data_IF_347856990553
#
_entry.id   IF_347856990553
#
_cell.length_a   1.000
_cell.length_b   1.000
_cell.length_c   1.000
_cell.angle_alpha   90.00
_cell.angle_beta   90.00
_cell.angle_gamma   90.00
#
_symmetry.space_group_name_H-M   'P 1'
#
loop_
_entity.id
_entity.type
_entity.pdbx_description
1 polymer ?
#
# COMPACT_ATOMS: atom_id res chain seq x y z
N UNK A 1 -0.18 6.63 -21.37
CA UNK A 1 -0.93 7.99 -20.86
C UNK A 1 -2.57 8.16 -20.87
N UNK A 2 -2.89 8.21 -21.98
CA UNK A 2 -3.84 8.07 -22.30
C UNK A 2 -5.03 7.44 -21.61
N UNK A 3 -5.01 6.59 -21.36
CA UNK A 3 -5.79 5.11 -20.41
C UNK A 3 -5.83 5.44 -19.23
N UNK A 4 -4.57 6.25 -18.54
CA UNK A 4 -4.13 6.94 -17.18
C UNK A 4 -5.28 7.75 -16.67
N UNK A 5 -5.12 9.10 -18.04
CA UNK A 5 -5.87 9.72 -17.69
C UNK A 5 -7.49 9.77 -18.06
N UNK A 6 -7.99 8.64 -18.37
CA UNK A 6 -9.27 8.38 -18.66
C UNK A 6 -9.86 7.64 -17.22
N UNK A 7 -8.64 6.88 -16.76
CA UNK A 7 -8.96 6.17 -15.19
C UNK A 7 -8.97 7.21 -14.91
N UNK A 8 -8.27 8.34 -14.11
CA UNK A 8 -8.26 9.22 -13.51
C UNK A 8 -8.89 10.79 -13.47
N UNK A 9 -9.33 11.22 -14.31
CA UNK A 9 -9.80 12.00 -14.99
C UNK A 9 -11.15 12.03 -15.21
N UNK A 10 -11.56 10.62 -15.98
CA UNK A 10 -13.05 10.40 -16.64
C UNK A 10 -13.80 8.94 -16.11
N UNK A 11 -13.18 8.63 -14.91
CA UNK A 11 -13.83 7.31 -14.28
C UNK A 11 -13.97 6.23 -14.96
N UNK A 12 -12.78 5.64 -15.62
CA UNK A 12 -12.86 4.73 -16.68
C UNK A 12 -12.72 3.33 -15.87
N UNK A 13 -13.56 2.46 -15.38
CA UNK A 13 -13.30 1.35 -14.56
C UNK A 13 -12.64 0.44 -14.97
N UNK A 14 -12.17 -0.16 -13.79
CA UNK A 14 -10.34 -0.64 -14.36
C UNK A 14 -10.70 -2.14 -13.08
N UNK A 15 -10.20 -3.38 -13.83
CA UNK A 15 -10.15 -4.53 -13.06
C UNK A 15 -8.83 -5.20 -13.17
N UNK A 16 -8.71 -5.83 -12.13
CA UNK A 16 -7.42 -7.21 -11.82
C UNK A 16 -7.63 -8.35 -13.01
N UNK A 17 -6.83 -7.94 -13.90
CA UNK A 17 -6.69 -9.63 -14.50
C UNK A 17 -6.46 -10.94 -14.11
N UNK A 18 -6.98 -12.44 -14.00
CA UNK A 18 -7.37 -13.51 -14.20
C UNK A 18 -5.15 -13.87 -14.11
N UNK A 19 -4.39 -13.30 -15.19
CA UNK A 19 -2.95 -14.09 -15.29
C UNK A 19 -2.71 -13.11 -14.14
N UNK A 20 -2.91 -11.46 -14.05
CA UNK A 20 -2.04 -10.91 -12.64
C UNK A 20 -2.37 -11.18 -11.39
N UNK A 21 -3.40 -12.12 -11.21
CA UNK A 21 -3.65 -12.68 -9.98
C UNK A 21 -2.81 -13.67 -9.75
N UNK A 22 -2.67 -14.39 -10.95
CA UNK A 22 -1.54 -15.77 -10.24
C UNK A 22 -0.33 -15.68 -10.54
N UNK A 23 0.49 -14.37 -11.16
CA UNK A 23 1.31 -14.03 -10.72
C UNK A 23 1.50 -13.29 -9.68
N UNK A 24 0.79 -12.58 -8.79
CA UNK A 24 0.82 -12.16 -7.43
C UNK A 24 0.83 -13.07 -6.72
N UNK A 25 -0.10 -14.65 -7.08
CA UNK A 25 0.01 -15.59 -5.72
C UNK A 25 1.11 -16.20 -6.04
N UNK A 26 2.07 -16.56 -6.86
CA UNK A 26 3.59 -16.71 -6.80
C UNK A 26 4.19 -16.30 -6.12
N UNK A 27 3.94 -15.07 -6.15
CA UNK A 27 5.12 -13.83 -5.49
C UNK A 27 4.95 -14.34 -3.80
N UNK A 28 3.35 -14.31 -3.57
CA UNK A 28 2.94 -13.87 -2.17
C UNK A 28 3.70 -15.26 -1.86
N UNK A 29 3.29 -16.70 -2.47
CA UNK A 29 3.73 -17.82 -1.69
C UNK A 29 5.58 -17.98 -1.35
N UNK A 30 6.21 -17.36 -2.29
CA UNK A 30 7.84 -17.37 -1.84
C UNK A 30 7.89 -16.03 -0.50
N UNK A 31 7.05 -14.97 -0.56
CA UNK A 31 7.35 -14.04 0.51
C UNK A 31 6.80 -14.62 1.49
N UNK A 32 5.72 -15.64 1.70
CA UNK A 32 4.91 -16.23 3.46
C UNK A 32 6.49 -17.19 4.06
N UNK A 33 6.61 -17.79 2.56
CA UNK A 33 7.82 -19.11 2.77
C UNK A 33 8.80 -18.05 3.69
N UNK A 34 9.86 -16.98 2.93
CA UNK A 34 10.46 -16.15 3.48
C UNK A 34 10.12 -15.61 5.41
N UNK A 35 8.97 -14.80 5.41
CA UNK A 35 8.54 -14.32 6.62
C UNK A 35 8.54 -15.75 7.86
N UNK A 36 8.05 -16.73 7.36
CA UNK A 36 7.70 -17.95 8.41
C UNK A 36 9.74 -18.55 8.71
N UNK A 37 10.27 -17.69 8.04
CA UNK A 37 11.74 -18.07 8.27
C UNK A 37 12.27 -19.78 8.14
N UNK A 38 11.62 -20.43 6.92
CA UNK A 38 11.55 -21.50 6.03
C UNK A 38 13.15 -21.35 5.45
N UNK A 39 13.15 -20.62 4.88
CA UNK A 39 14.41 -20.28 4.08
C UNK A 39 15.60 -20.31 4.71
N UNK A 40 16.67 -20.84 4.56
CA UNK A 40 17.97 -21.12 5.44
C UNK A 40 18.66 -20.55 4.24
N UNK A 41 20.03 -19.97 5.45
CA UNK A 41 21.29 -19.66 4.67
C UNK A 41 22.55 -20.81 4.31
N UNK A 42 23.34 -20.57 3.98
CA UNK A 42 24.60 -21.67 4.28
C UNK A 42 24.69 -21.98 4.94
N UNK A 43 24.71 -21.71 6.47
CA UNK A 43 25.00 -22.32 7.65
C UNK A 43 23.76 -22.74 7.84
N UNK A 44 22.53 -22.47 7.36
CA UNK A 44 21.49 -23.65 8.15
C UNK A 44 20.57 -22.80 8.79
N UNK A 45 20.92 -21.02 9.06
CA UNK A 45 20.75 -19.91 10.00
C UNK A 45 19.47 -19.81 9.17
N UNK A 46 17.99 -19.04 9.97
CA UNK A 46 17.00 -18.31 9.10
C UNK A 46 17.47 -17.35 8.56
N UNK A 47 17.26 -17.22 6.65
CA UNK A 47 17.98 -16.50 6.13
C UNK A 47 17.35 -14.72 6.73
N UNK A 48 17.90 -13.54 6.56
CA UNK A 48 17.53 -12.61 6.86
C UNK A 48 17.22 -11.63 5.37
N UNK A 49 16.12 -11.22 5.00
CA UNK A 49 15.73 -11.04 4.03
C UNK A 49 15.27 -9.52 4.10
N UNK A 50 15.36 -8.63 3.64
CA UNK A 50 15.29 -7.24 3.54
C UNK A 50 13.57 -6.59 3.37
N UNK A 51 13.09 -6.44 4.11
CA UNK A 51 11.45 -6.26 4.04
C UNK A 51 10.65 -6.64 4.05
N UNK A 52 10.75 -7.99 4.41
CA UNK A 52 10.33 -9.04 4.84
C UNK A 52 10.32 -9.46 6.51
N UNK A 53 11.28 -10.01 6.48
CA UNK A 53 11.53 -10.44 8.46
C UNK A 53 12.97 -9.89 9.33
N UNK A 54 13.51 -8.70 8.24
CA UNK A 54 14.20 -7.72 8.72
C UNK A 54 13.56 -6.35 9.51
N UNK A 55 14.15 -5.37 10.00
CA UNK A 55 13.54 -3.81 10.32
C UNK A 55 14.46 -3.12 9.20
N UNK A 56 13.97 -1.89 8.96
CA UNK A 56 14.36 -1.44 7.91
C UNK A 56 15.26 0.25 8.44
N UNK A 57 16.36 0.72 7.23
CA UNK A 57 16.67 1.56 7.42
C UNK A 57 18.42 1.28 8.12
N UNK A 58 18.65 1.61 9.29
CA UNK A 58 19.77 1.12 10.21
C UNK A 58 19.61 -0.18 10.63
N UNK A 59 17.98 -0.54 10.53
CA UNK A 59 17.64 -1.88 11.47
C UNK A 59 17.80 -3.23 10.11
N UNK A 60 18.02 -2.97 8.98
CA UNK A 60 18.10 -3.51 7.66
C UNK A 60 18.74 -5.20 7.75
N UNK A 61 19.73 -5.38 8.56
CA UNK A 61 20.30 -6.35 9.36
C UNK A 61 19.71 -7.19 10.83
N UNK A 62 18.77 -6.08 11.26
CA UNK A 62 18.21 -7.10 12.31
C UNK A 62 16.86 -7.83 12.06
N UNK A 63 17.10 -8.99 12.15
CA UNK A 63 15.89 -10.00 12.40
C UNK A 63 14.79 -9.58 13.15
N UNK A 64 13.48 -9.73 12.91
CA UNK A 64 12.39 -9.15 13.31
C UNK A 64 11.80 -10.67 13.48
N UNK A 65 11.39 -11.32 15.12
CA UNK A 65 10.88 -12.28 14.99
C UNK A 65 9.22 -12.54 14.84
N UNK A 66 8.51 -13.26 14.43
CA UNK A 66 7.28 -13.36 13.45
C UNK A 66 6.21 -12.49 13.94
N UNK A 67 6.59 -12.68 15.10
CA UNK A 67 5.34 -12.29 16.14
C UNK A 67 5.29 -10.64 16.43
N UNK A 68 6.30 -10.02 15.96
CA UNK A 68 6.58 -8.78 15.83
C UNK A 68 6.51 -8.52 14.13
N UNK A 69 6.28 -9.09 13.38
CA UNK A 69 5.70 -8.31 11.94
C UNK A 69 4.81 -7.41 11.47
N UNK A 70 3.88 -7.84 12.05
CA UNK A 70 2.44 -7.07 11.84
C UNK A 70 2.48 -5.88 12.27
N UNK A 71 3.15 -5.74 13.56
CA UNK A 71 3.55 -4.69 14.35
C UNK A 71 4.35 -3.74 13.78
N UNK A 72 5.29 -4.62 13.29
CA UNK A 72 6.19 -3.58 12.57
C UNK A 72 5.62 -3.08 10.90
N UNK A 73 5.45 -3.70 10.04
CA UNK A 73 4.13 -2.95 9.06
C UNK A 73 3.77 -2.05 9.33
N UNK A 74 2.75 -2.10 10.23
CA UNK A 74 1.59 -1.01 10.71
C UNK A 74 2.30 0.07 11.19
N UNK A 75 3.54 0.14 12.21
CA UNK A 75 4.33 1.18 12.54
C UNK A 75 4.97 1.98 11.56
N UNK A 76 5.29 1.37 10.87
CA UNK A 76 6.27 1.10 9.00
C UNK A 76 5.17 2.40 8.32
N UNK A 77 3.67 1.84 8.07
CA UNK A 77 2.76 2.89 7.50
C UNK A 77 2.60 4.30 8.42
N UNK A 78 2.34 4.16 10.00
CA UNK A 78 2.02 5.36 10.64
C UNK A 78 3.16 6.05 10.42
N UNK A 79 4.51 5.56 10.45
CA UNK A 79 5.10 6.22 11.15
C UNK A 79 6.06 7.10 9.69
N UNK A 80 5.35 6.71 8.22
CA UNK A 80 5.94 7.32 7.19
C UNK A 80 4.84 7.93 6.78
N UNK A 81 3.53 7.83 6.85
CA UNK A 81 2.51 9.26 6.79
C UNK A 81 2.69 10.34 7.37
N UNK A 82 3.52 11.35 7.41
CA UNK A 82 4.14 12.62 7.61
C UNK A 82 4.29 13.68 6.92
N UNK A 83 3.41 12.97 5.44
CA UNK A 83 3.03 14.44 4.75
C UNK A 83 2.21 15.48 5.26
N UNK A 84 2.64 16.66 4.79
CA UNK A 84 1.98 17.96 5.50
C UNK A 84 1.04 18.83 3.87
N UNK A 85 0.55 19.76 4.05
CA UNK A 85 0.35 20.51 2.97
C UNK A 85 -1.12 20.20 2.56
N UNK A 86 -1.50 21.11 1.30
CA UNK A 86 -2.65 21.19 1.15
C UNK A 86 -2.76 19.77 0.50
N UNK A 87 -4.39 19.28 0.07
CA UNK A 87 -4.26 17.85 -1.07
C UNK A 87 -3.74 17.96 -2.40
N UNK A 88 -3.22 16.86 -2.96
CA UNK A 88 -3.01 17.17 -4.07
C UNK A 88 -4.43 16.99 -4.81
N UNK A 89 -4.32 17.64 -6.14
CA UNK A 89 -5.61 17.65 -7.09
C UNK A 89 -6.39 15.84 -7.08
N UNK A 90 -7.17 15.43 -7.17
CA UNK A 90 -8.32 14.44 -7.10
C UNK A 90 -7.59 13.04 -8.43
N UNK A 91 -7.70 13.89 -9.09
CA UNK A 91 -6.83 13.17 -10.27
C UNK A 91 -5.73 12.72 -10.40
N UNK A 92 -4.61 13.51 -9.58
CA UNK A 92 -3.56 13.14 -9.63
C UNK A 92 -3.58 11.68 -8.52
N UNK A 93 -4.34 11.96 -7.41
CA UNK A 93 -4.34 10.63 -6.09
C UNK A 93 -5.07 9.26 -7.33
N UNK A 94 -6.03 9.76 -7.82
CA UNK A 94 -6.20 8.55 -8.63
C UNK A 94 -5.20 8.25 -9.43
N UNK A 95 -4.45 9.06 -9.87
CA UNK A 95 -3.25 8.61 -10.87
C UNK A 95 -2.40 7.82 -10.24
N UNK A 96 -2.07 7.81 -8.99
CA UNK A 96 -1.52 7.78 -8.00
C UNK A 96 -1.81 6.04 -7.48
N UNK A 97 -2.89 6.04 -7.10
CA UNK A 97 -3.57 4.86 -6.81
C UNK A 97 -3.39 3.80 -8.10
N UNK A 98 -3.66 4.07 -9.37
CA UNK A 98 -3.85 2.89 -10.48
C UNK A 98 -2.54 2.71 -10.90
N UNK A 99 -1.37 3.42 -10.49
CA UNK A 99 -0.01 3.28 -11.09
C UNK A 99 0.51 2.32 -9.93
N UNK A 100 0.10 2.14 -8.77
CA UNK A 100 0.18 1.70 -7.40
C UNK A 100 -0.17 0.23 -7.57
N UNK A 101 -1.66 0.16 -8.41
CA UNK A 101 -1.78 -0.67 -8.12
C UNK A 101 -1.43 -1.62 -9.68
N UNK A 102 -1.19 -0.91 -10.92
CA UNK A 102 -0.18 -1.50 -11.98
C UNK A 102 0.72 -1.90 -11.58
N UNK A 103 1.83 -1.18 -10.84
CA UNK A 103 3.12 -1.84 -10.26
C UNK A 103 3.52 -3.18 -9.27
N UNK A 104 1.75 -3.18 -8.45
CA UNK A 104 2.03 -4.41 -7.62
C UNK A 104 1.14 -5.43 -8.63
N UNK A 105 0.35 -5.54 -9.49
CA UNK A 105 -0.50 -6.73 -10.53
C UNK A 105 0.79 -7.13 -11.40
N UNK A 106 2.01 -6.89 -11.09
CA UNK A 106 3.37 -7.32 -11.98
C UNK A 106 3.66 -8.41 -11.11
N UNK A 107 3.04 -8.76 -10.17
CA UNK A 107 3.39 -10.03 -9.68
C UNK A 107 5.39 -9.95 -8.77
N UNK A 108 5.94 -9.02 -8.42
CA UNK A 108 6.84 -8.29 -8.39
C UNK A 108 7.27 -8.19 -6.24
N UNK A 109 6.03 -8.01 -5.77
CA UNK A 109 6.37 -7.10 -4.70
C UNK A 109 5.50 -8.31 -3.38
N UNK A 110 5.02 -9.84 -3.71
CA UNK A 110 4.79 -10.38 -2.50
C UNK A 110 3.59 -9.87 -2.17
N UNK A 111 2.80 -9.22 -2.34
CA UNK A 111 1.88 -8.11 -1.60
C UNK A 111 0.52 -9.66 -2.13
N UNK A 112 -0.45 -9.62 -1.64
CA UNK A 112 -1.65 -10.37 -1.70
C UNK A 112 -2.58 -9.44 -2.61
N UNK A 113 -3.61 -10.66 -3.74
CA UNK A 113 -3.91 -9.75 -4.77
C UNK A 113 -5.03 -8.97 -4.46
N UNK A 114 -5.91 -9.33 -3.05
CA UNK A 114 -6.76 -8.53 -2.14
C UNK A 114 -6.53 -6.89 -1.83
N UNK A 115 -5.24 -6.69 -2.03
CA UNK A 115 -4.80 -5.15 -1.78
C UNK A 115 -4.79 -4.20 -3.03
N UNK A 116 -4.68 -5.41 -4.17
CA UNK A 116 -4.81 -4.64 -5.62
C UNK A 116 -6.26 -4.22 -5.79
N UNK A 117 -6.94 -5.20 -5.65
CA UNK A 117 -8.14 -5.55 -5.54
C UNK A 117 -9.33 -4.40 -5.33
N UNK A 118 -8.64 -3.58 -3.76
CA UNK A 118 -9.29 -2.72 -3.09
C UNK A 118 -8.69 -1.45 -3.55
N UNK A 119 -7.57 -1.43 -4.03
CA UNK A 119 -6.89 -0.25 -4.65
C UNK A 119 -7.88 0.14 -5.71
N UNK A 120 -7.99 -0.81 -6.69
CA UNK A 120 -8.84 -0.86 -8.00
C UNK A 120 -10.79 -0.42 -7.88
N UNK A 121 -11.23 -0.77 -6.53
CA UNK A 121 -12.29 -0.86 -5.36
C UNK A 121 -12.46 1.04 -5.63
N UNK A 122 -11.46 1.22 -4.82
CA UNK A 122 -11.93 2.74 -4.38
C UNK A 122 -11.48 3.80 -5.91
N UNK A 123 -10.89 3.43 -6.45
CA UNK A 123 -11.30 3.66 -8.21
C UNK A 123 -12.04 3.96 -8.50
N UNK A 124 -12.40 2.53 -8.15
CA UNK A 124 -14.14 2.48 -9.54
C UNK A 124 -15.11 2.85 -8.43
N UNK A 125 -15.10 3.09 -6.91
CA UNK A 125 -16.18 3.68 -6.51
C UNK A 125 -16.47 5.32 -6.35
N UNK A 126 -15.18 6.02 -6.60
CA UNK A 126 -15.52 7.67 -6.81
C UNK A 126 -14.62 7.57 -5.46
N UNK A 127 -13.95 7.11 -4.67
CA UNK A 127 -13.67 6.91 -3.17
C UNK A 127 -11.85 7.62 -3.30
N UNK A 128 -11.80 9.00 -3.36
CA UNK A 128 -10.20 9.28 -4.07
C UNK A 128 -9.47 9.76 -2.45
N UNK A 129 -8.54 9.10 -2.25
CA UNK A 129 -7.68 9.40 -1.54
C UNK A 129 -6.98 10.52 -0.96
N UNK A 130 -6.91 11.66 0.38
CA UNK A 130 -6.65 12.77 0.42
C UNK A 130 -5.52 12.61 1.00
N UNK A 131 -4.51 12.73 -0.12
CA UNK A 131 -2.79 12.62 -0.19
C UNK A 131 -1.95 14.28 0.00
N UNK A 132 -1.41 14.38 1.42
CA UNK A 132 -0.90 15.58 1.39
C UNK A 132 0.55 15.98 0.02
N UNK A 133 0.50 16.83 -0.05
CA UNK A 133 1.38 17.56 -1.48
C UNK A 133 2.64 17.66 -1.22
N UNK A 134 3.08 17.78 0.53
CA UNK A 134 4.43 17.87 0.68
C UNK A 134 4.63 16.81 1.91
N UNK A 135 6.19 16.14 1.12
CA UNK A 135 6.58 14.84 1.87
C UNK A 135 7.18 13.72 1.18
N UNK A 136 7.08 13.95 -0.47
CA UNK A 136 7.55 13.29 -0.99
C UNK A 136 9.24 13.22 -1.45
N UNK A 137 9.93 12.52 -1.21
CA UNK A 137 11.93 12.50 -1.41
C UNK A 137 11.84 12.08 -2.75
N UNK A 138 10.85 11.94 -3.34
CA UNK A 138 11.46 11.18 -5.03
C UNK A 138 12.32 10.24 -5.04
N UNK A 139 14.12 10.13 -4.71
CA UNK A 139 14.34 9.14 -4.88
C UNK A 139 14.09 7.81 -4.02
N UNK A 140 13.05 8.20 -2.78
CA UNK A 140 12.98 7.16 -1.84
C UNK A 140 11.79 6.22 -2.09
N UNK A 141 11.35 6.42 -3.20
CA UNK A 141 9.82 5.96 -3.51
C UNK A 141 8.41 5.94 -3.57
N UNK A 142 8.22 7.98 -3.25
CA UNK A 142 7.33 7.87 -2.80
C UNK A 142 6.89 7.79 -1.37
N UNK A 143 7.85 7.44 -0.23
CA UNK A 143 7.02 6.45 1.27
C UNK A 143 5.88 7.48 1.61
N UNK A 144 5.96 8.60 2.05
CA UNK A 144 4.99 9.37 2.61
C UNK A 144 3.69 9.56 1.63
N UNK A 145 3.65 9.90 0.50
CA UNK A 145 2.19 9.74 -0.02
C UNK A 145 1.95 8.33 -0.03
N UNK A 146 2.47 7.74 -0.32
CA UNK A 146 1.74 5.94 -0.40
C UNK A 146 1.75 5.21 1.15
N UNK A 147 2.18 5.84 2.14
CA UNK A 147 1.85 5.76 3.19
C UNK A 147 0.49 5.97 3.92
N UNK A 148 0.27 7.25 3.52
CA UNK A 148 -1.37 8.45 3.61
C UNK A 148 -2.15 7.25 3.08
N UNK A 149 -2.16 6.41 1.50
CA UNK A 149 -3.07 5.77 1.27
C UNK A 149 -2.49 4.18 1.95
N UNK A 150 -1.99 4.33 2.62
CA UNK A 150 -1.40 2.88 3.04
C UNK A 150 -2.62 3.01 4.61
N UNK A 151 -2.53 3.96 5.13
CA UNK A 151 -3.43 4.48 6.06
C UNK A 151 -5.01 4.22 6.42
N UNK A 152 -5.32 4.79 4.93
CA UNK A 152 -6.68 4.58 3.94
C UNK A 152 -7.24 2.96 3.81
N UNK A 153 -6.08 1.54 3.76
CA UNK A 153 -6.94 0.79 3.49
C UNK A 153 -6.07 -0.23 4.50
N UNK A 154 -5.27 0.05 5.38
CA UNK A 154 -4.48 -0.69 7.00
C UNK A 154 -5.09 -0.61 7.58
N UNK A 155 -5.89 -0.11 8.08
CA UNK A 155 -6.75 0.50 9.94
C UNK A 155 -7.14 -0.86 10.21
N UNK A 156 -7.38 -0.85 11.75
CA UNK A 156 -7.84 -1.35 12.27
C UNK A 156 -8.75 -1.48 12.70
N UNK A 157 -10.00 -2.23 13.43
CA UNK A 157 -11.37 -1.67 14.13
C UNK A 157 -11.46 -0.82 15.30
N UNK A 158 -10.26 -1.05 16.22
CA UNK A 158 -10.13 -0.28 17.17
C UNK A 158 -8.90 1.32 17.06
N UNK A 159 -8.33 1.50 15.66
CA UNK A 159 -7.96 2.70 15.20
C UNK A 159 -8.45 3.85 15.51
N UNK A 160 -8.08 4.87 15.94
CA UNK A 160 -8.88 6.04 15.95
C UNK A 160 -8.98 6.60 14.61
N UNK A 161 -10.19 7.09 14.21
CA UNK A 161 -10.57 7.24 13.38
C UNK A 161 -9.52 8.66 12.73
N UNK A 162 -9.34 9.28 13.39
CA UNK A 162 -7.57 10.40 12.85
C UNK A 162 -6.58 9.60 12.55
N UNK A 163 -6.25 8.18 12.71
CA UNK A 163 -5.33 7.76 12.19
C UNK A 163 -5.76 7.19 11.20
N UNK A 164 -6.63 6.99 10.53
CA UNK A 164 -7.30 6.19 9.69
C UNK A 164 -6.81 5.95 8.04
N UNK A 165 -6.58 7.32 8.02
CA UNK A 165 -6.65 8.34 7.03
C UNK A 165 -7.83 8.65 6.62
N UNK A 166 -7.93 9.75 5.41
CA UNK A 166 -8.63 10.48 4.55
C UNK A 166 -9.02 9.89 3.07
N UNK A 167 -10.19 10.37 2.53
CA UNK A 167 -10.76 9.77 1.45
C UNK A 167 -12.01 11.34 0.73
N UNK A 168 -12.00 11.12 -0.30
CA UNK A 168 -13.62 11.77 -0.47
C UNK A 168 -14.29 11.16 -1.19
N UNK A 169 -15.50 11.49 -0.83
CA UNK A 169 -16.42 10.17 -0.92
C UNK A 169 -17.52 11.88 -2.12
N UNK A 170 -17.58 11.78 -3.15
CA UNK A 170 -18.29 12.88 -3.79
C UNK A 170 -17.68 14.19 -3.56
N UNK A 171 -18.45 15.44 -2.38
CA UNK A 171 -17.73 16.62 -2.10
C UNK A 171 -17.12 16.24 -0.70
N UNK A 172 -17.62 15.39 0.02
CA UNK A 172 -17.16 14.89 1.26
C UNK A 172 -16.20 14.52 1.60
N UNK A 173 -15.32 15.16 3.19
CA UNK A 173 -14.07 14.28 3.22
C UNK A 173 -14.48 13.84 4.54
N UNK A 174 -14.25 12.44 4.84
CA UNK A 174 -14.33 11.47 5.28
C UNK A 174 -13.43 10.84 5.86
N UNK A 175 -13.21 10.15 6.98
CA UNK A 175 -12.09 9.05 7.33
C UNK A 175 -12.17 7.85 6.84
N UNK A 176 -11.22 7.21 6.82
CA UNK A 176 -11.19 5.89 5.98
C UNK A 176 -11.66 4.79 6.53
N UNK A 177 -12.14 4.71 7.81
CA UNK A 177 -13.42 4.16 7.98
C UNK A 177 -15.03 3.76 7.36
N UNK A 178 -15.11 5.67 7.49
CA UNK A 178 -16.47 5.77 6.66
C UNK A 178 -16.55 5.83 5.45
N UNK A 179 -15.13 6.54 4.84
CA UNK A 179 -15.14 6.46 3.76
C UNK A 179 -14.96 5.14 2.98
N UNK A 180 -14.82 3.89 3.56
CA UNK A 180 -14.68 2.88 3.00
C UNK A 180 -16.50 1.96 3.16
N UNK A 181 -16.65 2.21 4.03
CA UNK A 181 -18.39 1.64 4.03
C UNK A 181 -19.56 2.37 3.51
N UNK A 182 -19.20 3.49 2.59
CA UNK A 182 -19.80 3.96 1.10
C UNK A 182 -19.68 3.26 0.31
#
# INVERSE_FOLDING_TARGET
LTELAKVARQGLRVSLSPSAVAEMERSLAWVEQAASGSLRDEQGRPQAIYGINTGFGSLARLRIPQENLLVLQRNLIRSHAAGVGEPVPRDVARAMVLLRANALAKGASGCRPALVTRLLALLNSGCDPVVPSQGSCGSSGDLAPLAHLGLLLCHLPEDPDNETGEAWFGNERLFGREALSR
#
